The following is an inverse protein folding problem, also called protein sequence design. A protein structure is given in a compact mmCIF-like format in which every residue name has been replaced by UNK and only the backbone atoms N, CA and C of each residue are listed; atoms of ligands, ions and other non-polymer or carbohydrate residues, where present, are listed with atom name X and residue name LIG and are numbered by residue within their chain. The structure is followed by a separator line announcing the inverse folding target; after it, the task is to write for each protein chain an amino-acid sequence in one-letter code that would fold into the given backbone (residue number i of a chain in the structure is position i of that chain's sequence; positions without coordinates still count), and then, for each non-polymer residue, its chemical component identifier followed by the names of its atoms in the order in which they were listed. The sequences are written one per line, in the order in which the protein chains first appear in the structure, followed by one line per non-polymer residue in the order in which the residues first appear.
data_IF_072314871763
#
_entry.id   IF_072314871763
#
_cell.length_a   1.000
_cell.length_b   1.000
_cell.length_c   1.000
_cell.angle_alpha   90.00
_cell.angle_beta   90.00
_cell.angle_gamma   90.00
#
_symmetry.space_group_name_H-M   'P 1'
#
loop_
_entity.id
_entity.type
_entity.pdbx_description
1 polymer ?
#
# COMPACT_ATOMS: atom_id res chain seq x y z
N UNK A 1 -6.86 5.96 36.74
CA UNK A 1 -6.04 5.37 35.73
C UNK A 1 -6.33 4.51 34.78
N UNK A 2 -6.54 4.24 33.84
CA UNK A 2 -6.94 2.75 33.40
C UNK A 2 -5.92 2.23 31.87
N UNK A 3 -5.48 1.50 32.75
CA UNK A 3 -4.73 0.71 31.88
C UNK A 3 -5.48 -0.36 30.57
N UNK A 4 -5.54 0.47 29.46
CA UNK A 4 -5.77 -0.84 28.41
C UNK A 4 -4.91 -1.70 27.83
N UNK A 5 -5.12 -2.79 28.32
CA UNK A 5 -4.50 -4.11 27.54
C UNK A 5 -4.15 -4.01 26.11
N UNK A 6 -2.94 -3.23 25.39
CA UNK A 6 -2.95 -3.60 23.84
C UNK A 6 -2.55 -5.51 23.63
N UNK A 7 -3.39 -5.95 22.62
CA UNK A 7 -3.48 -7.30 22.51
C UNK A 7 -2.82 -7.23 21.19
N UNK A 8 -1.51 -8.30 21.16
CA UNK A 8 -1.06 -8.13 20.12
C UNK A 8 -2.21 -9.13 19.39
N UNK A 9 -2.05 -8.84 17.95
CA UNK A 9 -3.04 -9.84 17.42
C UNK A 9 -1.38 -10.28 16.14
N UNK A 10 -1.97 -11.53 15.87
CA UNK A 10 -0.89 -12.30 15.12
C UNK A 10 -1.65 -12.66 13.93
N UNK A 11 -1.51 -12.81 12.09
CA UNK A 11 -1.72 -12.99 11.33
C UNK A 11 -1.28 -14.33 11.15
N UNK A 12 -2.28 -14.97 10.41
CA UNK A 12 -2.52 -16.80 10.68
C UNK A 12 -1.26 -16.64 9.23
N UNK A 13 0.17 -17.38 10.01
CA UNK A 13 1.31 -18.15 8.93
C UNK A 13 1.24 -19.28 9.04
N UNK A 14 2.26 -19.19 7.73
CA UNK A 14 2.20 -20.48 7.11
C UNK A 14 3.27 -21.43 8.12
N UNK A 15 3.19 -22.34 8.88
CA UNK A 15 3.72 -23.02 10.03
C UNK A 15 5.26 -23.55 9.44
N UNK A 16 5.29 -23.63 7.99
CA UNK A 16 7.02 -23.87 7.72
C UNK A 16 7.32 -23.05 6.98
N UNK A 17 7.65 -21.94 7.22
CA UNK A 17 7.64 -20.45 5.95
C UNK A 17 9.62 -20.36 6.57
N UNK A 18 10.22 -20.66 8.04
CA UNK A 18 11.11 -20.58 8.57
C UNK A 18 12.20 -21.55 7.56
N UNK A 19 13.59 -20.93 7.73
CA UNK A 19 14.34 -21.79 6.97
C UNK A 19 16.00 -22.14 8.36
N UNK A 20 15.83 -21.47 9.25
CA UNK A 20 16.82 -21.52 10.39
C UNK A 20 16.47 -22.19 11.48
N UNK A 21 16.63 -23.58 11.12
CA UNK A 21 15.65 -24.96 12.52
C UNK A 21 16.94 -25.53 13.08
N UNK A 22 18.77 -24.66 12.60
CA UNK A 22 19.66 -25.52 13.44
C UNK A 22 19.00 -25.25 14.79
N UNK A 23 19.68 -25.93 15.58
CA UNK A 23 19.37 -25.48 17.02
C UNK A 23 20.74 -24.87 17.65
N UNK A 24 21.58 -24.64 16.84
CA UNK A 24 22.73 -23.29 17.70
C UNK A 24 22.17 -22.33 16.35
N UNK A 25 20.91 -21.50 16.09
CA UNK A 25 20.61 -20.58 15.40
C UNK A 25 19.98 -19.80 16.47
N UNK A 26 19.74 -19.15 17.02
CA UNK A 26 18.46 -18.04 17.15
C UNK A 26 17.54 -17.52 15.97
N UNK A 27 16.24 -18.22 16.04
CA UNK A 27 15.48 -17.74 14.98
C UNK A 27 14.64 -16.62 15.76
N UNK A 28 14.81 -15.56 15.12
CA UNK A 28 14.22 -14.01 15.44
C UNK A 28 12.93 -13.99 14.77
N UNK A 29 11.32 -13.91 15.30
CA UNK A 29 10.25 -13.56 14.65
C UNK A 29 10.20 -11.78 14.84
N UNK A 30 9.43 -11.50 13.95
CA UNK A 30 9.31 -10.29 14.18
C UNK A 30 8.25 -9.84 14.19
N UNK A 31 7.66 -8.51 14.83
CA UNK A 31 6.78 -7.83 15.83
C UNK A 31 6.76 -6.53 15.01
N UNK A 32 5.86 -5.82 15.08
CA UNK A 32 5.73 -4.64 15.29
C UNK A 32 5.91 -3.39 16.37
N UNK A 33 6.40 -2.03 15.89
CA UNK A 33 6.15 -1.41 17.22
C UNK A 33 4.70 -0.11 17.13
N UNK A 34 4.34 0.52 18.18
CA UNK A 34 3.57 1.52 17.67
C UNK A 34 3.94 2.45 16.99
N UNK A 35 4.86 2.68 16.70
CA UNK A 35 5.53 3.94 15.62
C UNK A 35 4.61 3.33 14.31
N UNK A 36 4.64 4.65 13.67
CA UNK A 36 3.93 4.40 12.04
C UNK A 36 4.63 5.42 11.47
N UNK A 37 4.98 5.41 10.17
CA UNK A 37 5.74 5.78 9.00
C UNK A 37 4.55 6.25 8.57
N UNK A 38 3.73 7.94 8.78
CA UNK A 38 2.79 8.25 8.52
C UNK A 38 2.39 8.72 7.28
N UNK A 39 1.50 8.47 5.85
CA UNK A 39 1.70 9.57 4.59
C UNK A 39 -0.14 9.24 4.98
N UNK A 40 -0.70 10.71 4.62
CA UNK A 40 -1.99 10.77 4.78
C UNK A 40 -2.32 11.25 3.60
N UNK A 41 -3.63 10.67 2.98
CA UNK A 41 -3.99 11.10 1.44
C UNK A 41 -4.88 11.93 1.92
N UNK A 42 -5.54 13.22 1.76
CA UNK A 42 -6.48 14.03 1.53
C UNK A 42 -7.31 13.74 0.00
N UNK A 43 -8.63 13.02 0.15
CA UNK A 43 -9.34 13.73 -0.76
C UNK A 43 -9.79 14.72 -1.09
N UNK A 44 -10.71 14.80 -2.45
CA UNK A 44 -11.33 16.04 -2.81
C UNK A 44 -12.70 16.69 -1.97
N UNK A 45 -13.12 15.20 -1.07
CA UNK A 45 -14.04 15.67 -0.10
C UNK A 45 -13.80 16.30 1.05
N UNK A 46 -12.54 16.44 1.29
CA UNK A 46 -11.67 16.69 2.71
C UNK A 46 -11.96 15.57 3.47
N UNK A 47 -12.01 14.38 3.25
CA UNK A 47 -11.79 13.21 3.80
C UNK A 47 -10.07 12.63 3.99
N UNK A 48 -9.55 12.74 5.12
CA UNK A 48 -8.24 12.32 5.49
C UNK A 48 -8.00 10.67 6.29
N UNK A 49 -7.20 10.09 5.12
CA UNK A 49 -6.81 8.76 5.35
C UNK A 49 -5.52 8.73 5.77
N UNK A 50 -5.36 8.05 7.21
CA UNK A 50 -4.15 7.68 7.41
C UNK A 50 -3.16 6.52 6.77
N UNK A 51 -2.26 6.77 5.85
CA UNK A 51 -1.74 5.13 5.19
C UNK A 51 0.26 5.44 5.71
N UNK A 52 0.64 4.57 5.17
CA UNK A 52 1.85 4.19 5.84
C UNK A 52 2.95 4.21 4.53
N UNK A 53 4.06 5.30 4.49
CA UNK A 53 5.00 5.19 3.36
C UNK A 53 5.76 5.72 3.55
N UNK A 54 7.33 5.03 3.31
CA UNK A 54 8.41 6.05 3.43
C UNK A 54 8.86 6.38 2.37
N UNK A 55 8.55 6.58 1.61
CA UNK A 55 8.96 7.71 0.61
C UNK A 55 8.44 9.16 0.31
N UNK A 56 8.76 10.14 1.29
CA UNK A 56 8.14 11.27 1.08
C UNK A 56 8.84 12.03 0.72
N UNK A 57 8.74 13.08 -0.76
CA UNK A 57 9.43 13.74 -1.03
C UNK A 57 8.96 15.24 -0.58
N UNK A 58 9.58 16.01 -0.49
CA UNK A 58 9.78 17.49 0.13
C UNK A 58 9.22 18.33 -1.09
N UNK A 59 9.62 17.93 -2.24
CA UNK A 59 8.66 18.81 -3.70
C UNK A 59 7.04 18.08 -4.19
N UNK A 60 7.02 17.11 -3.69
CA UNK A 60 5.39 16.91 -4.03
C UNK A 60 4.33 17.80 -3.69
N UNK A 61 3.59 18.73 -4.05
CA UNK A 61 2.85 20.03 -3.80
C UNK A 61 1.41 19.10 -3.14
N UNK A 62 1.17 19.96 -2.48
CA UNK A 62 -0.34 19.08 -1.71
C UNK A 62 -1.45 20.07 -2.30
N UNK A 63 -1.79 19.30 -3.48
CA UNK A 63 -2.47 20.30 -4.81
C UNK A 63 -3.69 18.73 -4.42
N UNK A 64 -4.65 19.30 -4.79
CA UNK A 64 -5.93 17.80 -5.16
C UNK A 64 -5.53 17.90 -6.90
N UNK A 65 -5.26 16.34 -6.83
CA UNK A 65 -4.82 16.24 -8.19
C UNK A 65 -6.06 14.62 -8.39
N UNK A 66 -6.57 14.96 -9.83
CA UNK A 66 -7.37 14.06 -10.10
C UNK A 66 -7.11 12.06 -9.72
N UNK A 67 -8.24 11.45 -9.11
CA UNK A 67 -8.03 10.37 -8.78
C UNK A 67 -8.48 9.47 -10.20
N UNK A 68 -7.81 8.20 -10.34
CA UNK A 68 -8.39 7.31 -11.65
C UNK A 68 -8.08 6.20 -10.75
N UNK A 69 -9.19 5.35 -11.35
CA UNK A 69 -9.50 3.61 -10.26
C UNK A 69 -9.18 2.93 -11.67
N UNK A 70 -8.02 2.36 -12.17
CA UNK A 70 -7.97 1.21 -13.21
C UNK A 70 -9.41 0.24 -13.02
N UNK A 71 -9.25 -0.65 -11.98
CA UNK A 71 -10.50 -1.30 -11.37
C UNK A 71 -11.96 -0.78 -11.83
N UNK A 72 -12.34 0.22 -11.95
CA UNK A 72 -13.92 0.34 -12.73
C UNK A 72 -14.00 -0.18 -13.91
N UNK A 73 -12.45 -0.24 -14.55
CA UNK A 73 -13.49 -1.15 -15.96
C UNK A 73 -13.51 -2.47 -15.96
N UNK A 74 -14.63 -2.39 -16.52
CA UNK A 74 -15.61 -3.77 -16.39
C UNK A 74 -15.00 -4.61 -17.48
N UNK A 75 -14.11 -4.62 -18.33
CA UNK A 75 -13.65 -5.39 -19.12
C UNK A 75 -12.26 -5.60 -19.18
N UNK A 76 -12.05 -5.34 -17.79
CA UNK A 76 -10.50 -5.48 -17.23
C UNK A 76 -10.49 -6.16 -15.47
N UNK A 77 -11.13 -6.74 -14.89
CA UNK A 77 -11.04 -6.90 -13.52
C UNK A 77 -9.75 -7.20 -13.03
N UNK A 78 -8.46 -7.36 -13.85
CA UNK A 78 -7.25 -7.31 -13.06
C UNK A 78 -6.46 -6.01 -13.39
N UNK A 79 -7.24 -4.68 -13.57
CA UNK A 79 -6.66 -3.48 -13.85
C UNK A 79 -6.32 -2.76 -12.51
N UNK A 80 -7.53 -3.11 -11.61
CA UNK A 80 -7.62 -3.16 -9.97
C UNK A 80 -5.87 -3.33 -9.23
N UNK A 81 -5.25 -4.14 -10.04
CA UNK A 81 -3.59 -4.66 -9.50
C UNK A 81 -3.21 -3.95 -10.32
N UNK A 82 -2.76 -2.85 -10.72
CA UNK A 82 -1.89 -1.86 -11.72
C UNK A 82 -0.68 -2.21 -12.09
N UNK A 83 -0.84 -3.48 -12.98
CA UNK A 83 0.07 -4.02 -13.77
C UNK A 83 0.59 -3.12 -15.31
N UNK A 84 1.54 -3.35 -15.35
CA UNK A 84 2.16 -2.35 -16.58
C UNK A 84 1.69 -2.56 -17.49
N UNK A 85 1.13 -3.86 -18.09
CA UNK A 85 -0.25 -4.46 -19.06
C UNK A 85 -1.48 -3.57 -19.37
N UNK A 86 -2.02 -3.68 -17.69
CA UNK A 86 -3.76 -3.17 -17.59
C UNK A 86 -3.86 -1.45 -17.40
N UNK A 87 -2.64 -0.91 -17.07
CA UNK A 87 -2.26 0.64 -16.91
C UNK A 87 -1.87 1.28 -18.44
N UNK A 88 -1.62 0.88 -19.51
CA UNK A 88 -1.16 1.00 -20.73
C UNK A 88 -2.35 1.35 -21.82
N UNK A 89 -3.83 0.52 -21.03
CA UNK A 89 -4.69 1.62 -21.91
C UNK A 89 -5.59 2.38 -21.00
N UNK A 90 -5.10 2.38 -19.82
CA UNK A 90 -6.06 3.51 -19.14
C UNK A 90 -5.01 4.84 -18.88
N UNK A 91 -5.94 6.14 -18.72
CA UNK A 91 -5.89 7.65 -19.03
C UNK A 91 -5.48 7.96 -17.50
N UNK A 92 -3.85 7.54 -17.06
CA UNK A 92 -3.74 8.07 -15.51
C UNK A 92 -3.01 8.70 -15.52
N UNK A 93 -2.31 9.03 -16.29
CA UNK A 93 -1.61 10.58 -16.83
C UNK A 93 -1.76 12.08 -16.40
N UNK A 94 -0.82 11.95 -14.92
CA UNK A 94 -1.14 13.72 -13.99
C UNK A 94 -2.08 13.29 -12.86
N UNK A 95 -2.48 11.86 -12.96
CA UNK A 95 -3.17 11.51 -11.58
C UNK A 95 -2.79 10.80 -10.95
N UNK A 96 -3.67 10.86 -9.28
CA UNK A 96 -3.35 9.46 -8.29
C UNK A 96 -4.07 8.40 -8.87
N UNK A 97 -3.26 6.92 -8.95
CA UNK A 97 -3.52 5.79 -9.55
C UNK A 97 -3.84 5.39 -7.28
N UNK A 98 -5.31 4.48 -7.91
CA UNK A 98 -5.45 3.90 -6.58
C UNK A 98 -5.57 2.42 -7.03
N UNK A 99 -4.74 1.74 -6.70
CA UNK A 99 -4.24 0.05 -6.92
C UNK A 99 -4.48 -0.41 -5.55
N UNK A 100 -4.92 -1.94 -5.74
CA UNK A 100 -5.26 -2.97 -4.99
C UNK A 100 -3.61 -3.49 -5.12
N UNK A 101 -3.72 -4.27 -3.98
CA UNK A 101 -2.30 -5.40 -3.58
C UNK A 101 -2.98 -6.70 -3.99
N UNK A 102 -1.89 -7.14 -4.44
CA UNK A 102 -2.11 -8.48 -4.89
C UNK A 102 -1.34 -8.34 -6.62
N UNK A 103 -0.85 -9.78 -7.05
CA UNK A 103 -0.36 -9.93 -8.43
C UNK A 103 1.11 -9.83 -8.54
N UNK A 104 1.27 -8.93 -8.48
CA UNK A 104 2.52 -8.10 -8.93
C UNK A 104 3.35 -7.78 -7.50
N UNK A 105 4.37 -7.33 -7.02
CA UNK A 105 5.09 -6.83 -5.93
C UNK A 105 4.36 -4.89 -5.68
N UNK A 106 4.47 -4.80 -4.75
CA UNK A 106 3.92 -3.16 -4.58
C UNK A 106 4.70 -2.50 -5.28
N UNK A 107 5.93 -2.61 -4.71
CA UNK A 107 7.45 -1.90 -6.01
C UNK A 107 7.49 -1.79 -7.04
N UNK A 108 6.66 -3.00 -7.76
CA UNK A 108 6.40 -2.97 -9.35
C UNK A 108 4.93 -2.35 -9.63
N UNK A 109 3.90 -2.48 -8.61
CA UNK A 109 2.83 -1.79 -9.23
C UNK A 109 3.34 0.08 -9.12
N UNK A 110 4.36 0.81 -8.33
CA UNK A 110 4.63 2.00 -7.96
C UNK A 110 5.18 2.35 -9.78
N UNK A 111 6.06 1.43 -10.12
CA UNK A 111 7.35 1.53 -11.34
C UNK A 111 6.00 1.31 -12.39
N UNK A 112 5.44 0.86 -12.82
CA UNK A 112 4.43 0.90 -13.65
C UNK A 112 3.23 1.94 -13.44
N UNK A 113 2.44 2.77 -12.51
CA UNK A 113 2.18 3.58 -12.38
C UNK A 113 2.95 4.55 -13.01
N UNK A 114 4.47 5.07 -12.24
CA UNK A 114 5.49 5.78 -12.99
C UNK A 114 5.46 5.86 -14.40
N UNK A 115 5.60 4.60 -14.95
CA UNK A 115 5.93 4.57 -16.27
C UNK A 115 5.11 5.14 -17.52
N UNK A 116 3.35 5.06 -16.87
CA UNK A 116 2.24 5.56 -17.20
C UNK A 116 2.34 6.44 -16.92
N UNK A 117 2.78 7.66 -16.74
CA UNK A 117 2.98 8.85 -16.47
C UNK A 117 1.62 9.39 -15.20
N UNK A 118 1.67 8.26 -14.29
CA UNK A 118 1.17 8.50 -12.97
C UNK A 118 1.25 9.80 -11.76
N UNK A 119 1.37 10.79 -11.32
CA UNK A 119 1.89 11.79 -10.30
C UNK A 119 1.98 10.80 -9.09
N UNK A 120 1.24 10.17 -8.52
CA UNK A 120 1.00 9.42 -7.15
C UNK A 120 0.43 7.91 -7.11
N UNK A 121 0.40 7.44 -6.33
CA UNK A 121 -0.40 5.90 -5.98
C UNK A 121 -0.60 6.04 -4.66
N UNK A 122 -2.35 5.64 -4.59
CA UNK A 122 -2.76 4.57 -3.40
C UNK A 122 -3.00 3.24 -3.75
N UNK A 123 -2.03 2.74 -2.44
CA UNK A 123 -1.90 1.09 -2.72
C UNK A 123 -2.91 1.03 -1.31
N UNK A 124 -3.55 -0.17 -1.87
CA UNK A 124 -4.93 -0.50 -0.85
C UNK A 124 -4.59 -1.85 -0.58
N UNK A 125 -4.77 -2.26 0.61
CA UNK A 125 -4.70 -3.34 0.99
C UNK A 125 -5.97 -4.02 1.06
N UNK A 126 -5.77 -5.23 0.94
CA UNK A 126 -6.94 -6.53 0.78
C UNK A 126 -7.48 -7.35 1.63
N UNK A 127 -8.45 -7.88 1.75
CA UNK A 127 -9.03 -8.49 3.24
C UNK A 127 -8.09 -9.59 4.01
N UNK A 128 -7.77 -9.97 3.27
CA UNK A 128 -6.37 -11.24 3.44
C UNK A 128 -5.39 -11.06 4.66
N UNK A 129 -5.20 -9.23 4.59
CA UNK A 129 -3.86 -8.78 4.90
C UNK A 129 -4.90 -7.65 5.84
N UNK A 130 -5.74 -7.51 6.12
CA UNK A 130 -6.46 -6.57 7.16
C UNK A 130 -5.68 -4.91 6.96
N UNK A 131 -5.32 -4.83 8.34
CA UNK A 131 -4.86 -3.70 8.62
C UNK A 131 -3.72 -3.47 8.55
N UNK A 132 -3.11 -4.81 8.01
CA UNK A 132 -1.13 -4.58 7.97
C UNK A 132 -0.51 -3.57 6.64
N UNK A 133 -0.74 -2.57 7.00
CA UNK A 133 0.31 -1.58 5.95
C UNK A 133 1.79 -1.72 6.44
N UNK A 134 2.57 -1.34 5.38
CA UNK A 134 4.13 -1.82 4.92
C UNK A 134 4.41 -0.46 4.49
N UNK A 135 5.43 0.68 5.13
CA UNK A 135 6.32 1.78 4.91
C UNK A 135 7.24 1.40 4.07
N UNK A 136 7.15 1.52 2.58
CA UNK A 136 7.59 0.94 2.10
C UNK A 136 8.77 2.12 0.90
N UNK A 137 9.19 1.98 0.67
CA UNK A 137 10.00 2.79 -0.61
C UNK A 137 9.44 2.65 -1.88
N UNK A 138 8.57 3.50 -2.56
CA UNK A 138 8.34 3.54 -4.00
C UNK A 138 9.23 4.47 -5.00
N UNK A 139 8.81 4.17 -6.09
CA UNK A 139 9.74 5.21 -7.18
C UNK A 139 8.90 6.82 -7.49
N UNK A 140 7.82 6.92 -6.63
CA UNK A 140 6.61 7.85 -6.82
C UNK A 140 6.31 8.08 -5.28
N UNK A 141 5.33 9.05 -5.10
CA UNK A 141 4.78 9.57 -3.43
C UNK A 141 3.47 8.50 -3.54
N UNK A 142 3.34 7.50 -2.54
CA UNK A 142 2.50 6.53 -2.12
C UNK A 142 1.82 6.62 -0.87
N UNK A 143 1.02 6.22 -0.42
CA UNK A 143 0.66 6.11 0.85
C UNK A 143 -0.04 4.30 0.41
N UNK A 144 0.15 3.44 1.71
CA UNK A 144 0.04 2.04 1.65
C UNK A 144 -1.36 2.33 2.85
N UNK A 145 -2.48 2.04 2.59
CA UNK A 145 -3.62 1.94 3.15
C UNK A 145 -4.01 0.50 3.45
N UNK A 146 -4.79 0.43 4.90
CA UNK A 146 -5.22 -0.49 5.05
C UNK A 146 -6.80 -0.62 4.42
N UNK A 147 -7.63 -1.87 4.77
CA UNK A 147 -8.44 -2.18 4.25
C UNK A 147 -9.56 -1.65 5.12
N UNK A 148 -9.49 -1.34 6.47
CA UNK A 148 -10.57 -0.93 7.33
C UNK A 148 -11.07 0.52 7.02
N UNK A 149 -9.85 1.28 6.05
CA UNK A 149 -10.47 2.32 6.22
C UNK A 149 -11.19 3.05 4.94
N UNK A 150 -11.99 2.05 3.97
CA UNK A 150 -12.85 2.30 3.02
C UNK A 150 -13.99 1.73 3.21
#
# INVERSE_FOLDING_TARGET
MSVHPKTMSFSEQNPTSTSNEAPWILTVGASTIDRKIKATAVLGNYQEFDGESAFQPNDFPPTLLPLAYPGSNASNSGAKYCTTASLNNTTVMGKIVLCEDGIIARANKGKAVKAAGGAAMILMNVEARANTTLAEAHVLPVTHMPMLMV
#
